data_IF_127527975370
#
_entry.id   IF_127527975370
#
_cell.length_a   1.000
_cell.length_b   1.000
_cell.length_c   1.000
_cell.angle_alpha   90.00
_cell.angle_beta   90.00
_cell.angle_gamma   90.00
#
_symmetry.space_group_name_H-M   'P 1'
#
loop_
_entity.id
_entity.type
_entity.pdbx_description
1 polymer ?
#
# COMPACT_ATOMS: atom_id res chain seq x y z
N UNK A 1 22.07 22.74 -17.56
CA UNK A 1 20.42 22.72 -17.26
C UNK A 1 19.72 21.65 -16.18
N UNK A 2 19.83 22.54 -15.22
CA UNK A 2 18.87 21.79 -14.01
C UNK A 2 17.10 21.82 -14.69
N UNK A 3 16.44 20.59 -15.19
CA UNK A 3 15.08 20.68 -15.14
C UNK A 3 14.40 20.31 -13.44
N UNK A 4 13.90 21.20 -13.13
CA UNK A 4 13.04 21.52 -12.03
C UNK A 4 11.89 21.05 -12.51
N UNK A 5 12.16 19.47 -12.15
CA UNK A 5 10.62 18.57 -12.10
C UNK A 5 9.75 19.44 -11.16
N UNK A 6 8.78 20.39 -11.48
CA UNK A 6 7.67 21.01 -10.44
C UNK A 6 7.14 19.61 -10.56
N UNK A 7 6.82 18.97 -9.49
CA UNK A 7 5.98 18.35 -8.96
C UNK A 7 4.75 18.96 -8.08
N UNK A 8 3.90 18.95 -9.18
CA UNK A 8 2.48 19.48 -8.70
C UNK A 8 1.49 18.34 -7.93
N UNK A 9 1.90 18.25 -6.50
CA UNK A 9 1.09 17.69 -6.04
C UNK A 9 -0.54 17.40 -5.93
N UNK A 10 -1.28 17.33 -6.53
CA UNK A 10 -2.46 16.87 -6.61
C UNK A 10 -2.77 17.16 -4.80
N UNK A 11 -3.97 17.84 -4.65
CA UNK A 11 -4.61 18.59 -3.52
C UNK A 11 -5.50 17.32 -3.44
N UNK A 12 -5.53 16.44 -2.61
CA UNK A 12 -6.48 15.80 -2.49
C UNK A 12 -7.46 16.22 -1.73
N UNK A 13 -8.69 16.27 -1.83
CA UNK A 13 -9.78 17.05 -1.47
C UNK A 13 -9.67 16.86 0.05
N UNK A 14 -10.58 17.49 1.45
CA UNK A 14 -10.47 17.29 2.36
C UNK A 14 -11.82 16.26 2.61
N UNK A 15 -11.30 15.35 3.76
CA UNK A 15 -12.72 14.74 4.26
C UNK A 15 -13.84 15.34 4.25
N UNK A 16 -15.01 15.26 4.00
CA UNK A 16 -16.46 15.43 4.75
C UNK A 16 -16.49 14.94 5.68
N UNK A 17 -17.81 15.62 7.09
CA UNK A 17 -17.42 16.03 8.24
C UNK A 17 -18.28 14.24 8.52
N UNK A 18 -18.64 13.98 7.90
CA UNK A 18 -19.16 12.21 7.85
C UNK A 18 -18.39 11.06 7.76
N UNK A 19 -17.46 11.47 6.70
CA UNK A 19 -15.97 10.46 6.05
C UNK A 19 -15.31 10.54 7.61
N UNK A 20 -14.87 12.04 8.10
CA UNK A 20 -14.00 12.22 9.59
C UNK A 20 -14.77 11.77 10.42
N UNK A 21 -15.59 11.45 10.67
CA UNK A 21 -16.45 10.79 11.75
C UNK A 21 -16.27 9.41 11.83
N UNK A 22 -16.34 9.10 10.43
CA UNK A 22 -15.75 7.53 10.30
C UNK A 22 -14.50 6.98 11.06
N UNK A 23 -13.72 8.17 10.33
CA UNK A 23 -12.52 7.55 10.75
C UNK A 23 -12.12 7.93 12.35
N UNK A 24 -12.33 9.08 12.93
CA UNK A 24 -12.10 9.45 14.35
C UNK A 24 -12.95 8.03 15.39
N UNK A 25 -14.51 7.58 14.79
CA UNK A 25 -14.67 6.17 15.72
C UNK A 25 -13.93 5.46 15.21
N UNK A 26 -13.46 4.91 14.30
CA UNK A 26 -12.17 3.58 14.14
C UNK A 26 -11.33 3.54 14.88
N UNK A 27 -10.54 5.15 14.72
CA UNK A 27 -9.57 5.28 15.78
C UNK A 27 -9.78 5.27 17.02
N UNK A 28 -10.70 5.46 17.41
CA UNK A 28 -11.29 5.32 19.14
C UNK A 28 -11.58 4.19 19.79
N UNK A 29 -11.86 2.69 18.66
CA UNK A 29 -12.36 1.91 19.42
C UNK A 29 -10.84 0.87 19.69
N UNK A 30 -10.93 0.23 21.00
CA UNK A 30 -10.03 -0.38 21.86
C UNK A 30 -10.07 -1.68 21.52
N UNK A 31 -11.50 -2.69 20.84
CA UNK A 31 -10.92 -3.95 20.28
C UNK A 31 -9.94 -3.93 19.21
N UNK A 32 -8.92 -4.27 19.06
CA UNK A 32 -7.49 -3.83 18.21
C UNK A 32 -7.75 -5.11 16.92
N UNK A 33 -8.64 -6.42 17.67
CA UNK A 33 -8.62 -7.32 16.79
C UNK A 33 -9.78 -7.37 15.89
N UNK A 34 -10.86 -6.35 16.17
CA UNK A 34 -11.88 -6.17 15.32
C UNK A 34 -11.47 -5.90 13.98
N UNK A 35 -11.96 -6.99 12.88
CA UNK A 35 -12.51 -6.72 11.91
C UNK A 35 -13.04 -5.24 11.18
N UNK A 36 -12.43 -4.29 10.51
CA UNK A 36 -13.19 -3.54 9.97
C UNK A 36 -13.27 -3.39 8.77
N UNK A 37 -12.14 -4.41 7.54
CA UNK A 37 -12.69 -4.41 6.37
C UNK A 37 -12.40 -5.69 5.81
N UNK A 38 -12.97 -6.63 5.33
CA UNK A 38 -12.68 -7.46 4.06
C UNK A 38 -13.16 -7.21 2.63
N UNK A 39 -11.60 -7.26 2.14
CA UNK A 39 -11.40 -6.70 0.58
C UNK A 39 -10.53 -7.34 0.04
N UNK A 40 -10.82 -7.94 -1.80
CA UNK A 40 -9.90 -8.79 -1.84
C UNK A 40 -8.82 -9.69 -1.61
N UNK A 41 -9.68 -11.07 -0.40
CA UNK A 41 -8.69 -11.53 0.52
C UNK A 41 -8.08 -10.69 1.29
N UNK A 42 -8.35 -9.68 1.78
CA UNK A 42 -7.37 -9.01 3.08
C UNK A 42 -8.13 -8.51 4.46
N UNK A 43 -8.01 -8.97 5.18
CA UNK A 43 -8.53 -8.32 6.50
C UNK A 43 -7.78 -7.42 6.89
N UNK A 44 -8.55 -6.06 7.81
CA UNK A 44 -8.07 -4.77 7.76
C UNK A 44 -8.23 -5.20 8.79
N UNK A 45 -8.11 -5.04 10.35
CA UNK A 45 -8.57 -4.85 11.89
C UNK A 45 -8.01 -3.16 12.23
N UNK A 46 -8.59 -2.99 13.48
CA UNK A 46 -8.68 -1.51 13.78
C UNK A 46 -7.06 -1.59 14.04
N UNK A 47 -6.35 -2.88 14.55
CA UNK A 47 -4.60 -2.26 14.86
C UNK A 47 -3.66 -2.36 14.03
N UNK A 48 -4.05 -2.41 12.24
CA UNK A 48 -3.83 -1.74 11.29
C UNK A 48 -4.56 -0.63 11.06
N UNK A 49 -5.56 -0.06 10.90
CA UNK A 49 -6.09 1.11 10.62
C UNK A 49 -5.33 2.20 12.12
N UNK A 50 -5.15 1.97 13.21
CA UNK A 50 -4.34 2.87 14.21
C UNK A 50 -3.06 2.90 13.61
N UNK A 51 -2.37 2.63 13.01
CA UNK A 51 -1.33 2.81 12.75
C UNK A 51 -0.95 3.80 11.44
N UNK A 52 -2.11 4.28 10.79
CA UNK A 52 -2.36 5.53 10.62
C UNK A 52 -2.25 6.90 10.95
N UNK A 53 -2.69 6.55 12.23
CA UNK A 53 -2.21 7.40 13.05
C UNK A 53 -1.10 8.70 12.82
N UNK A 54 -0.21 9.84 13.16
CA UNK A 54 0.49 10.69 13.25
C UNK A 54 1.39 10.10 14.43
N UNK A 55 2.80 10.09 13.48
CA UNK A 55 4.02 9.28 14.34
C UNK A 55 3.97 8.35 14.97
N UNK A 56 2.81 6.84 14.04
CA UNK A 56 3.33 5.76 13.79
C UNK A 56 3.64 5.32 12.51
N UNK A 57 4.16 3.97 13.02
CA UNK A 57 4.61 3.23 11.68
C UNK A 57 3.72 2.57 11.00
N UNK A 58 3.54 2.79 9.72
CA UNK A 58 2.91 1.94 8.62
C UNK A 58 2.84 0.53 9.01
N UNK A 59 1.90 -0.71 9.11
CA UNK A 59 1.67 -1.77 9.45
C UNK A 59 1.60 -2.69 7.42
N UNK A 60 2.22 -3.34 7.55
CA UNK A 60 2.22 -3.95 5.88
C UNK A 60 1.01 -4.29 5.76
N UNK A 61 0.06 -4.85 6.59
CA UNK A 61 -1.30 -4.50 6.39
C UNK A 61 -1.85 -3.80 5.61
N UNK A 62 -1.91 -2.85 6.00
CA UNK A 62 -2.25 -1.52 5.64
C UNK A 62 -1.57 -1.01 4.16
N UNK A 63 -0.63 -1.27 3.59
CA UNK A 63 0.16 -1.01 2.67
C UNK A 63 -0.24 -1.75 1.48
N UNK A 64 -0.27 -3.17 2.30
CA UNK A 64 -0.67 -4.39 1.17
C UNK A 64 -2.37 -4.15 0.50
N UNK A 65 -3.26 -3.60 1.33
CA UNK A 65 -4.39 -3.29 1.82
C UNK A 65 -4.30 -2.10 0.69
N UNK A 66 -3.87 -0.90 0.86
CA UNK A 66 -3.75 0.21 -0.23
C UNK A 66 -3.32 -0.17 -1.99
N UNK A 67 -2.31 -1.00 -1.86
CA UNK A 67 -1.84 -1.68 -3.01
C UNK A 67 -2.81 -2.14 -3.74
N UNK A 68 -3.45 -3.15 -3.26
CA UNK A 68 -5.11 -3.17 -4.13
C UNK A 68 -5.73 -2.54 -4.55
N UNK A 69 -6.13 -1.30 -3.63
CA UNK A 69 -7.28 -0.35 -4.23
C UNK A 69 -6.35 0.53 -5.34
N UNK A 70 -5.03 0.78 -5.14
CA UNK A 70 -4.32 1.50 -6.38
C UNK A 70 -4.30 0.59 -7.72
N UNK A 71 -4.29 -0.72 -7.38
CA UNK A 71 -4.10 -1.72 -8.58
C UNK A 71 -5.65 -1.66 -9.56
N UNK A 72 -6.59 -1.74 -8.82
CA UNK A 72 -8.04 -1.48 -9.64
C UNK A 72 -8.22 -0.16 -9.91
N UNK A 73 -7.35 0.92 -10.11
CA UNK A 73 -7.67 2.11 -10.65
C UNK A 73 -7.91 2.00 -11.98
N UNK A 74 -8.42 2.68 -12.39
CA UNK A 74 -8.62 2.90 -14.08
C UNK A 74 -7.15 3.08 -15.29
N UNK A 75 -6.40 3.70 -14.46
CA UNK A 75 -5.14 3.95 -14.78
C UNK A 75 -3.86 3.21 -14.27
N UNK A 76 -4.55 1.80 -13.45
CA UNK A 76 -3.57 0.58 -12.59
C UNK A 76 -2.53 0.03 -14.22
N UNK A 77 -3.58 -0.04 -15.08
CA UNK A 77 -2.51 -0.86 -16.13
C UNK A 77 -1.49 -0.27 -16.57
N UNK A 78 -1.43 1.21 -16.22
CA UNK A 78 -0.02 1.39 -16.51
C UNK A 78 0.98 1.51 -15.13
N UNK A 79 0.71 0.92 -13.92
CA UNK A 79 1.97 0.77 -13.40
C UNK A 79 1.87 -0.49 -12.18
N UNK A 80 2.94 -1.21 -11.52
CA UNK A 80 2.57 -2.01 -10.56
C UNK A 80 3.35 -2.12 -9.38
N UNK A 81 2.69 -2.38 -8.61
CA UNK A 81 2.47 -2.44 -6.75
C UNK A 81 3.19 -3.70 -6.29
N UNK A 82 4.37 -4.04 -6.13
CA UNK A 82 4.40 -5.42 -5.24
C UNK A 82 4.16 -5.09 -3.95
N UNK A 83 3.98 -6.35 -3.43
CA UNK A 83 3.81 -6.84 -2.07
C UNK A 83 4.63 -5.96 -0.89
N UNK A 84 4.39 -6.11 0.13
CA UNK A 84 5.92 -5.54 0.75
C UNK A 84 6.88 -6.74 1.31
N UNK A 85 6.71 -7.99 1.24
CA UNK A 85 7.31 -8.93 1.56
C UNK A 85 8.11 -9.46 0.04
N UNK A 86 7.98 -8.54 -0.88
CA UNK A 86 8.65 -8.72 -2.49
C UNK A 86 10.02 -8.99 -2.05
N UNK A 87 10.54 -7.32 -1.87
CA UNK A 87 11.79 -7.27 -1.58
C UNK A 87 12.69 -8.10 -0.81
N UNK A 88 12.00 -8.94 0.54
CA UNK A 88 13.25 -9.66 1.63
C UNK A 88 12.97 -10.68 1.28
N UNK A 89 11.40 -11.24 0.25
CA UNK A 89 11.70 -12.66 -0.08
C UNK A 89 12.47 -12.85 -1.49
N UNK A 90 13.49 -11.48 -2.02
CA UNK A 90 14.26 -11.54 -3.48
C UNK A 90 15.77 -11.81 -2.69
N UNK A 91 15.49 -10.87 -1.77
CA UNK A 91 17.04 -10.63 -1.27
C UNK A 91 17.45 -12.51 -0.37
N UNK A 92 16.47 -12.58 0.24
CA UNK A 92 16.36 -14.07 0.96
C UNK A 92 16.84 -15.22 0.57
N UNK A 93 15.99 -15.60 -0.75
CA UNK A 93 15.23 -16.94 -1.42
C UNK A 93 15.62 -16.41 -2.78
N UNK A 94 16.42 -15.74 -3.52
CA UNK A 94 16.80 -15.46 -4.79
C UNK A 94 15.31 -14.94 -5.64
N UNK A 95 15.96 -14.56 -7.16
CA UNK A 95 15.22 -14.63 -8.10
C UNK A 95 14.01 -15.51 -8.35
N UNK A 96 14.14 -17.44 -7.84
CA UNK A 96 13.66 -17.97 -8.40
C UNK A 96 12.17 -18.13 -7.53
N UNK A 97 12.28 -17.73 -6.52
CA UNK A 97 10.98 -17.66 -5.41
C UNK A 97 10.36 -16.86 -5.95
N UNK A 98 10.30 -15.68 -6.29
CA UNK A 98 9.63 -14.53 -6.75
C UNK A 98 9.32 -14.60 -8.21
N UNK A 99 10.04 -15.33 -9.65
CA UNK A 99 9.38 -14.92 -10.42
C UNK A 99 8.14 -15.25 -11.11
N UNK A 100 7.53 -16.04 -10.24
CA UNK A 100 5.72 -15.85 -10.77
C UNK A 100 4.93 -15.01 -10.10
N UNK A 101 5.37 -14.19 -9.01
CA UNK A 101 4.56 -13.01 -8.89
C UNK A 101 4.32 -11.64 -9.45
N UNK A 102 4.88 -11.82 -10.68
CA UNK A 102 4.69 -10.95 -11.89
C UNK A 102 3.23 -11.52 -12.78
N UNK A 103 3.15 -12.81 -12.36
CA UNK A 103 2.25 -13.32 -13.74
C UNK A 103 0.92 -12.94 -13.66
N UNK A 104 0.37 -12.26 -12.57
CA UNK A 104 -0.88 -11.44 -12.94
C UNK A 104 -0.91 -9.90 -13.12
N UNK A 105 0.17 -9.88 -13.79
CA UNK A 105 0.85 -8.55 -14.54
C UNK A 105 -0.37 -9.02 -16.14
N UNK A 106 -0.74 -8.34 -16.54
CA UNK A 106 -1.96 -8.51 -17.81
C UNK A 106 -0.61 -8.65 -19.03
N UNK A 107 0.38 -8.01 -18.98
CA UNK A 107 0.88 -7.54 -19.72
C UNK A 107 2.83 -8.00 -18.82
N UNK A 108 3.49 -7.64 -19.31
CA UNK A 108 4.94 -7.95 -19.05
C UNK A 108 5.41 -6.59 -18.06
N UNK A 109 6.09 -6.81 -17.06
CA UNK A 109 6.81 -6.07 -15.92
C UNK A 109 7.07 -5.05 -16.56
N UNK A 110 7.85 -5.45 -17.92
CA UNK A 110 8.36 -4.03 -18.77
C UNK A 110 7.61 -3.16 -19.30
N UNK A 111 6.47 -3.65 -19.68
CA UNK A 111 5.42 -2.64 -20.52
C UNK A 111 4.81 -1.53 -19.16
N UNK A 112 4.98 -1.45 -18.03
CA UNK A 112 4.59 -0.95 -16.70
C UNK A 112 5.41 0.53 -17.24
N UNK A 113 4.65 1.21 -17.02
CA UNK A 113 5.24 2.90 -16.83
C UNK A 113 6.10 3.46 -15.05
N UNK A 114 5.54 2.74 -14.48
CA UNK A 114 5.62 2.88 -13.02
C UNK A 114 5.87 1.56 -12.12
N UNK A 115 6.72 0.83 -11.97
CA UNK A 115 7.23 -0.15 -10.92
C UNK A 115 7.10 0.58 -9.50
N UNK A 116 6.58 0.59 -7.88
CA UNK A 116 6.89 0.30 -7.19
C UNK A 116 7.04 -0.44 -6.02
N UNK A 117 8.23 -0.38 -5.46
CA UNK A 117 8.17 -2.06 -4.60
C UNK A 117 8.62 -1.19 -3.36
N UNK A 118 7.59 -1.60 -2.36
CA UNK A 118 7.48 -1.26 -1.15
C UNK A 118 8.77 -2.19 0.02
N UNK A 119 10.09 -1.69 0.46
CA UNK A 119 10.94 -1.79 1.38
C UNK A 119 10.86 -1.31 2.30
N UNK A 120 11.12 -2.47 3.32
CA UNK A 120 11.18 -2.06 5.02
C UNK A 120 12.68 -2.49 4.97
N UNK A 121 13.54 -1.55 6.17
CA UNK A 121 15.05 -1.42 5.99
C UNK A 121 14.89 -1.69 7.38
N UNK A 122 15.10 -3.04 7.64
CA UNK A 122 15.91 -3.53 9.39
C UNK A 122 14.90 -3.57 10.42
N UNK A 123 13.91 -4.06 9.49
CA UNK A 123 12.13 -3.50 10.28
C UNK A 123 12.23 -2.41 11.21
N UNK A 124 12.92 -1.25 10.87
CA UNK A 124 12.82 0.22 11.32
C UNK A 124 11.59 0.83 10.59
N UNK A 125 11.76 1.08 9.27
CA UNK A 125 10.79 1.75 8.33
C UNK A 125 10.68 1.38 7.36
N UNK A 126 8.93 2.01 6.19
CA UNK A 126 8.79 1.73 5.20
C UNK A 126 9.70 2.50 4.16
#
# INVERSE_FOLDING_TARGET
>A
MALTLCIVRPKFPALTKEEQGTVDEHLAKTTLDENVQDYAHMEVCVMNIKTLSPGTWLDDQIINFYRVLIQERCDAKKLWLFRTNFYSTLKREGYAKVKRWTKKCEATIFSKELIIVPINRLEEHW
#
